data_IF_198363329191
#
_entry.id   IF_198363329191
#
_cell.length_a   1.000
_cell.length_b   1.000
_cell.length_c   1.000
_cell.angle_alpha   90.00
_cell.angle_beta   90.00
_cell.angle_gamma   90.00
#
_symmetry.space_group_name_H-M   'P 1'
#
loop_
_entity.id
_entity.type
_entity.pdbx_description
1 polymer ?
#
# COMPACT_ATOMS: atom_id res chain seq x y z
N UNK A 1 10.77 -22.32 18.40
CA UNK A 1 11.21 -21.00 17.79
C UNK A 1 10.03 -20.58 17.40
N UNK A 2 9.51 -19.70 17.44
CA UNK A 2 8.30 -18.66 16.60
C UNK A 2 9.31 -17.92 15.67
N UNK A 3 8.52 -17.78 14.17
CA UNK A 3 8.64 -16.67 13.70
C UNK A 3 7.22 -15.87 13.63
N UNK A 4 7.80 -14.72 13.18
CA UNK A 4 6.14 -13.53 12.92
C UNK A 4 7.23 -12.77 11.69
N UNK A 5 6.38 -12.78 10.70
CA UNK A 5 6.35 -11.91 9.61
C UNK A 5 5.46 -10.73 9.60
N UNK A 6 5.95 -9.75 9.80
CA UNK A 6 5.33 -8.37 9.72
C UNK A 6 5.60 -8.12 8.24
N UNK A 7 4.35 -7.48 7.75
CA UNK A 7 4.19 -6.86 6.28
C UNK A 7 3.57 -5.39 6.65
N UNK A 8 4.77 -4.53 6.30
CA UNK A 8 4.21 -3.04 6.99
C UNK A 8 3.90 -2.29 5.25
N UNK A 9 3.11 -1.51 4.87
CA UNK A 9 2.87 -0.88 3.93
C UNK A 9 2.32 0.33 4.27
N UNK A 10 3.02 1.56 3.20
CA UNK A 10 3.14 2.77 3.62
C UNK A 10 2.57 3.42 2.09
N UNK A 11 1.70 4.56 2.26
CA UNK A 11 0.94 5.13 1.41
C UNK A 11 1.21 6.34 1.44
N UNK A 12 1.32 7.19 0.17
CA UNK A 12 1.08 8.67 -0.11
C UNK A 12 0.60 9.24 -1.09
N UNK A 13 -0.44 10.30 -1.09
CA UNK A 13 -0.39 10.91 -2.18
C UNK A 13 0.33 11.68 -2.99
N UNK A 14 0.69 11.29 -4.61
CA UNK A 14 1.65 11.79 -5.40
C UNK A 14 2.09 13.36 -5.42
N UNK A 15 0.54 13.87 -5.55
CA UNK A 15 0.35 15.54 -5.76
C UNK A 15 0.48 16.07 -4.31
N UNK A 16 0.33 15.66 -3.32
CA UNK A 16 0.61 16.29 -1.77
C UNK A 16 0.91 15.35 -0.92
N UNK A 17 2.08 14.83 -0.61
CA UNK A 17 2.62 13.71 0.00
C UNK A 17 2.00 14.13 1.73
N UNK A 18 1.85 15.68 2.02
CA UNK A 18 1.45 15.82 3.40
C UNK A 18 0.00 15.57 3.46
N UNK A 19 -0.77 15.70 2.79
CA UNK A 19 -2.54 15.49 2.65
C UNK A 19 -2.66 13.93 2.85
N UNK A 20 -3.71 14.14 4.02
CA UNK A 20 -4.20 12.63 4.44
C UNK A 20 -5.02 12.35 3.44
N UNK A 21 -4.82 10.71 3.40
CA UNK A 21 -5.35 9.82 2.66
C UNK A 21 -6.82 9.98 2.62
N UNK A 22 -7.94 10.02 2.03
CA UNK A 22 -8.87 10.24 2.47
C UNK A 22 -9.54 8.38 2.32
N UNK A 23 -10.72 8.62 3.51
CA UNK A 23 -11.19 7.35 4.03
C UNK A 23 -11.53 6.21 3.35
N UNK A 24 -12.44 6.63 2.05
CA UNK A 24 -13.19 6.15 1.28
C UNK A 24 -11.85 5.60 0.03
N UNK A 25 -10.27 6.11 0.33
CA UNK A 25 -9.86 5.84 -0.69
C UNK A 25 -8.39 4.65 -0.02
N UNK A 26 -8.68 5.00 1.40
CA UNK A 26 -7.67 3.88 2.07
C UNK A 26 -8.54 2.83 2.39
N UNK A 27 -9.48 2.24 2.00
CA UNK A 27 -9.76 0.85 2.04
C UNK A 27 -9.49 0.07 0.72
N UNK A 28 -9.80 0.96 -0.47
CA UNK A 28 -9.10 0.64 -1.27
C UNK A 28 -7.32 0.37 -1.92
N UNK A 29 -6.78 1.12 -1.16
CA UNK A 29 -5.17 1.07 -1.38
C UNK A 29 -5.11 0.14 -0.37
N UNK A 30 -5.49 -0.39 0.69
CA UNK A 30 -4.85 -1.22 1.60
C UNK A 30 -5.92 -3.00 1.04
N UNK A 31 -6.59 -2.62 0.29
CA UNK A 31 -6.97 -4.25 0.04
C UNK A 31 -6.41 -4.45 -1.54
N UNK A 32 -5.92 -3.36 -2.18
CA UNK A 32 -5.20 -3.53 -3.64
C UNK A 32 -3.97 -3.84 -3.71
N UNK A 33 -3.32 -2.94 -2.38
CA UNK A 33 -2.15 -2.92 -1.80
C UNK A 33 -1.48 -4.63 -1.80
N UNK A 34 -2.34 -4.72 -0.45
CA UNK A 34 -1.79 -6.44 -0.16
C UNK A 34 -2.18 -7.24 -1.39
N UNK A 35 -3.21 -7.04 -1.83
CA UNK A 35 -3.13 -7.76 -3.29
C UNK A 35 -2.06 -7.84 -3.83
N UNK A 36 -1.40 -6.95 -4.52
CA UNK A 36 -0.21 -6.39 -5.25
C UNK A 36 1.37 -7.12 -4.10
N UNK A 37 1.02 -7.04 -2.99
CA UNK A 37 2.03 -7.42 -2.01
C UNK A 37 2.22 -8.91 -1.94
N UNK A 38 1.06 -9.55 -2.22
CA UNK A 38 1.17 -11.09 -2.01
C UNK A 38 1.56 -11.82 -3.33
N UNK A 39 1.22 -11.05 -4.42
CA UNK A 39 1.86 -10.97 -5.86
C UNK A 39 3.53 -11.11 -5.74
N UNK A 40 3.69 -10.02 -5.73
CA UNK A 40 4.97 -10.07 -5.16
C UNK A 40 6.09 -10.88 -4.35
N UNK A 41 5.42 -11.01 -3.16
CA UNK A 41 6.02 -12.62 -2.26
C UNK A 41 6.36 -13.76 -2.98
N UNK A 42 4.96 -14.54 -4.06
CA UNK A 42 5.28 -15.16 -4.62
C UNK A 42 6.30 -15.00 -5.87
N UNK A 43 6.75 -13.70 -6.02
CA UNK A 43 7.82 -13.73 -7.00
C UNK A 43 9.05 -13.56 -6.56
N UNK A 44 9.20 -14.10 -5.02
CA UNK A 44 10.29 -13.62 -4.29
C UNK A 44 11.08 -12.34 -3.67
N UNK A 45 10.23 -11.24 -3.97
CA UNK A 45 10.29 -10.25 -3.44
C UNK A 45 10.16 -9.89 -2.16
N UNK A 46 10.93 -9.10 -1.29
CA UNK A 46 10.49 -9.09 0.26
C UNK A 46 10.36 -7.56 0.37
N UNK A 47 10.14 -6.74 -0.76
CA UNK A 47 9.90 -5.43 -0.43
C UNK A 47 9.49 -4.81 -2.04
N UNK A 48 9.25 -3.91 -2.18
CA UNK A 48 8.81 -3.14 -3.22
C UNK A 48 7.83 -2.05 -3.45
N UNK A 49 7.45 -1.27 -4.35
CA UNK A 49 7.08 -0.04 -4.66
C UNK A 49 5.53 -0.64 -4.67
N UNK A 50 4.43 0.18 -4.03
CA UNK A 50 3.63 0.09 -4.68
C UNK A 50 2.69 1.59 -5.43
N UNK A 51 1.33 1.25 -6.99
CA UNK A 51 1.20 2.58 -7.67
C UNK A 51 -0.59 2.06 -7.36
N UNK A 52 -1.78 3.25 -7.37
CA UNK A 52 -2.58 3.09 -7.69
C UNK A 52 -3.12 4.41 -7.98
N UNK A 53 -4.38 4.20 -8.86
CA UNK A 53 -4.81 5.75 -9.74
C UNK A 53 -6.29 5.32 -8.54
N UNK A 54 -6.74 6.37 -8.15
CA UNK A 54 -8.10 6.61 -7.66
C UNK A 54 -9.28 7.67 -7.47
N UNK A 55 -10.39 7.24 -8.78
CA UNK A 55 -11.72 8.49 -8.77
C UNK A 55 -12.58 7.81 -7.76
N UNK A 56 -12.71 8.14 -6.50
CA UNK A 56 -14.25 7.36 -6.07
C UNK A 56 -14.77 8.42 -5.46
N UNK A 57 -14.95 9.16 -5.23
CA UNK A 57 -15.45 10.41 -4.14
C UNK A 57 -15.99 11.38 -5.78
N UNK A 58 -16.83 11.77 -5.11
CA UNK A 58 -17.62 13.12 -6.76
C UNK A 58 -17.04 14.36 -6.44
N UNK A 59 -15.56 14.54 -5.80
CA UNK A 59 -14.68 15.81 -5.52
C UNK A 59 -13.50 15.18 -6.27
N UNK A 60 -13.25 13.96 -6.27
CA UNK A 60 -12.24 13.64 -6.81
C UNK A 60 -12.36 14.69 -8.36
N UNK A 61 -10.65 14.88 -8.66
CA UNK A 61 -10.37 14.96 -10.32
C UNK A 61 -11.06 14.20 -11.05
N UNK A 62 -11.11 14.29 -12.26
CA UNK A 62 -11.62 13.64 -13.39
C UNK A 62 -10.75 12.73 -14.00
N UNK A 63 -9.60 12.78 -13.96
CA UNK A 63 -8.40 11.76 -13.44
C UNK A 63 -7.83 11.36 -12.64
N UNK A 64 -8.46 11.42 -11.40
CA UNK A 64 -8.56 10.56 -10.45
C UNK A 64 -7.14 11.27 -9.69
N UNK A 65 -6.82 10.55 -8.22
CA UNK A 65 -5.57 10.82 -7.16
C UNK A 65 -4.90 9.88 -7.95
N UNK A 66 -3.69 9.89 -8.17
CA UNK A 66 -2.39 9.03 -8.25
C UNK A 66 -1.77 9.02 -6.53
N UNK A 67 -2.00 7.71 -6.10
CA UNK A 67 -0.86 7.28 -5.10
C UNK A 67 -0.10 6.38 -5.30
N UNK A 68 1.38 6.76 -4.51
CA UNK A 68 2.29 5.83 -4.43
C UNK A 68 2.34 5.40 -3.14
N UNK A 69 3.39 4.09 -2.77
CA UNK A 69 3.34 3.12 -1.67
C UNK A 69 4.95 2.57 -2.01
N UNK A 70 5.34 2.34 -0.69
CA UNK A 70 5.96 0.83 -0.29
C UNK A 70 5.86 -0.13 0.82
N UNK A 71 6.24 -1.51 0.15
CA UNK A 71 6.02 -2.36 1.11
C UNK A 71 7.36 -2.93 1.20
N UNK A 72 7.25 -3.59 2.70
CA UNK A 72 8.32 -4.40 2.96
C UNK A 72 7.90 -5.81 4.33
N UNK A 73 8.80 -6.41 4.40
CA UNK A 73 8.54 -7.98 5.16
C UNK A 73 9.90 -7.52 5.59
N UNK A 74 9.12 -7.65 7.18
CA UNK A 74 10.52 -7.73 8.56
C UNK A 74 10.03 -8.84 9.30
N UNK A 75 11.18 -9.85 9.25
CA UNK A 75 11.06 -11.51 10.17
C UNK A 75 11.59 -10.92 11.84
N UNK A 76 10.58 -11.27 12.90
CA UNK A 76 10.75 -11.72 14.17
C UNK A 76 10.92 -12.64 14.60
N UNK A 77 12.36 -12.85 15.30
CA UNK A 77 12.12 -14.21 15.66
C UNK A 77 11.97 -14.30 17.29
N UNK A 78 11.40 -15.20 18.16
CA UNK A 78 11.17 -15.26 19.14
C UNK A 78 10.88 -16.48 19.69
N UNK A 79 12.19 -16.16 21.02
CA UNK A 79 12.61 -17.39 21.68
C UNK A 79 11.40 -18.17 22.18
#
# INVERSE_FOLDING_TARGET
MKHIIEITTEWWNNENPKLEIKTSHREVLEEEGINRVVEMMKDGYTSGELNHNLCLDQNDPDEGIDYSGFWSLTTKTIA
#
